data_IF_028462108398
#
_entry.id   IF_028462108398
#
_cell.length_a   1.000
_cell.length_b   1.000
_cell.length_c   1.000
_cell.angle_alpha   90.00
_cell.angle_beta   90.00
_cell.angle_gamma   90.00
#
_symmetry.space_group_name_H-M   'P 1'
#
loop_
_entity.id
_entity.type
_entity.pdbx_description
1 polymer ?
#
# COMPACT_ATOMS: atom_id res chain seq x y z
N UNK A 1 26.27 57.65 -40.78
CA UNK A 1 25.71 55.90 -41.22
C UNK A 1 26.97 54.87 -41.22
N UNK A 2 27.73 55.17 -41.31
CA UNK A 2 29.04 54.11 -41.40
C UNK A 2 29.44 53.20 -40.34
N UNK A 3 29.40 53.96 -39.11
CA UNK A 3 29.50 53.28 -38.02
C UNK A 3 28.29 52.49 -37.35
N UNK A 4 27.09 52.59 -37.89
CA UNK A 4 25.84 51.77 -37.68
C UNK A 4 26.31 50.39 -38.63
N UNK A 5 26.41 50.85 -40.14
CA UNK A 5 26.78 49.47 -40.74
C UNK A 5 27.94 48.74 -40.05
N UNK A 6 28.59 49.04 -39.62
CA UNK A 6 30.19 48.18 -39.35
C UNK A 6 29.49 47.52 -37.93
N UNK A 7 28.59 48.34 -36.78
CA UNK A 7 27.98 47.25 -36.07
C UNK A 7 27.19 46.70 -36.25
N UNK A 8 26.36 46.74 -37.16
CA UNK A 8 25.12 45.53 -38.15
C UNK A 8 26.09 44.39 -38.49
N UNK A 9 27.61 45.13 -39.24
CA UNK A 9 28.05 43.96 -39.66
C UNK A 9 28.95 42.78 -38.88
N UNK A 10 29.65 43.81 -37.66
CA UNK A 10 30.53 42.72 -36.61
C UNK A 10 29.27 41.90 -35.77
N UNK A 11 28.19 42.41 -35.50
CA UNK A 11 27.17 41.72 -34.75
C UNK A 11 26.76 40.47 -35.28
N UNK A 12 26.75 40.84 -36.52
CA UNK A 12 26.03 39.63 -37.45
C UNK A 12 27.29 38.54 -37.34
N UNK A 13 28.25 39.01 -37.59
CA UNK A 13 29.35 38.16 -38.00
C UNK A 13 29.73 37.23 -37.07
N UNK A 14 29.33 37.96 -35.23
CA UNK A 14 29.58 37.26 -34.25
C UNK A 14 28.30 36.22 -33.99
N UNK A 15 27.25 36.77 -34.47
CA UNK A 15 25.94 35.75 -34.22
C UNK A 15 25.90 34.51 -34.96
N UNK A 16 26.57 34.69 -36.58
CA UNK A 16 27.09 33.92 -37.42
C UNK A 16 28.00 32.48 -36.79
N UNK A 17 29.08 33.05 -36.21
CA UNK A 17 30.24 32.53 -35.62
C UNK A 17 29.70 31.65 -34.30
N UNK A 18 29.13 32.11 -33.46
CA UNK A 18 28.06 31.64 -32.48
C UNK A 18 27.03 30.39 -32.88
N UNK A 19 26.70 30.80 -34.15
CA UNK A 19 25.32 29.95 -34.09
C UNK A 19 26.29 28.63 -34.76
N UNK A 20 27.55 28.90 -35.76
CA UNK A 20 28.11 27.45 -36.12
C UNK A 20 29.05 26.70 -34.58
N UNK A 21 29.11 27.40 -34.04
CA UNK A 21 29.88 26.62 -33.18
C UNK A 21 28.97 26.17 -32.02
N UNK A 22 27.95 26.61 -31.76
CA UNK A 22 27.01 25.49 -31.33
C UNK A 22 26.13 25.08 -31.88
N UNK A 23 26.21 24.71 -33.21
CA UNK A 23 25.82 23.63 -33.91
C UNK A 23 26.36 22.18 -34.31
N UNK A 24 27.50 23.15 -34.65
CA UNK A 24 29.23 21.87 -34.83
C UNK A 24 28.73 21.39 -32.97
N UNK A 25 28.75 22.19 -31.91
CA UNK A 25 28.86 21.31 -30.35
C UNK A 25 27.76 20.40 -30.36
N UNK A 26 26.17 20.80 -30.64
CA UNK A 26 25.17 20.15 -30.92
C UNK A 26 25.30 18.81 -31.42
N UNK A 27 26.08 18.47 -32.78
CA UNK A 27 25.95 17.36 -33.19
C UNK A 27 27.12 16.35 -32.76
N UNK A 28 28.31 16.99 -32.23
CA UNK A 28 29.12 16.60 -31.83
C UNK A 28 28.55 15.85 -29.86
N UNK A 29 27.96 17.15 -29.50
CA UNK A 29 27.69 16.21 -27.92
C UNK A 29 26.16 14.95 -28.37
N UNK A 30 25.61 14.85 -29.40
CA UNK A 30 24.58 14.51 -29.57
C UNK A 30 24.36 12.69 -29.10
N UNK A 31 23.94 12.81 -28.13
CA UNK A 31 23.62 11.46 -27.42
C UNK A 31 22.68 10.92 -28.00
N UNK A 32 22.93 9.67 -28.49
CA UNK A 32 22.63 9.04 -29.63
C UNK A 32 21.86 8.25 -28.36
N UNK A 33 20.18 8.31 -28.21
CA UNK A 33 19.39 7.72 -27.73
C UNK A 33 18.86 6.68 -28.28
N UNK A 34 18.72 5.29 -27.49
CA UNK A 34 18.47 4.26 -28.13
C UNK A 34 17.00 3.99 -28.09
N UNK A 35 16.24 4.02 -29.38
CA UNK A 35 14.60 4.07 -29.76
C UNK A 35 14.14 3.09 -28.83
N UNK A 36 14.67 2.06 -28.04
CA UNK A 36 14.05 1.44 -26.99
C UNK A 36 13.59 2.36 -25.90
N UNK A 37 14.44 3.34 -25.54
CA UNK A 37 14.28 4.05 -24.48
C UNK A 37 12.72 4.87 -24.15
N UNK A 38 12.57 5.73 -25.82
CA UNK A 38 11.42 6.12 -26.47
C UNK A 38 10.20 4.58 -26.05
N UNK A 39 10.57 3.94 -26.58
CA UNK A 39 9.27 2.71 -26.58
C UNK A 39 9.09 2.51 -24.87
N UNK A 40 9.88 2.28 -24.24
CA UNK A 40 9.87 2.12 -22.70
C UNK A 40 9.07 3.27 -22.08
N UNK A 41 9.36 4.26 -22.03
CA UNK A 41 8.80 5.60 -21.38
C UNK A 41 7.09 5.84 -22.17
N UNK A 42 7.01 5.42 -23.36
CA UNK A 42 5.50 5.31 -24.02
C UNK A 42 4.85 4.16 -22.68
N UNK A 43 5.40 3.36 -22.74
CA UNK A 43 4.52 2.18 -21.37
C UNK A 43 4.59 2.74 -19.97
N UNK A 44 5.61 3.57 -19.74
CA UNK A 44 5.06 4.16 -18.31
C UNK A 44 4.49 5.22 -17.73
N UNK A 45 3.80 5.53 -16.57
CA UNK A 45 2.88 6.02 -16.25
C UNK A 45 2.79 7.47 -16.97
N UNK A 46 3.97 8.25 -17.23
CA UNK A 46 3.92 9.57 -17.57
C UNK A 46 3.84 10.90 -16.38
N UNK A 47 3.44 10.09 -15.12
CA UNK A 47 3.38 11.48 -14.06
C UNK A 47 4.20 11.51 -13.37
N UNK A 48 6.13 11.69 -13.69
CA UNK A 48 6.92 11.72 -13.02
C UNK A 48 6.71 11.81 -11.78
N UNK A 49 5.92 11.17 -10.98
CA UNK A 49 5.99 10.86 -9.79
C UNK A 49 6.89 10.53 -8.26
N UNK A 50 8.00 9.78 -9.48
CA UNK A 50 9.08 9.57 -8.28
C UNK A 50 8.88 8.18 -7.44
N UNK A 51 7.74 8.07 -7.31
CA UNK A 51 7.50 7.07 -6.70
C UNK A 51 8.33 5.46 -6.58
N UNK A 52 8.78 5.13 -8.07
CA UNK A 52 10.08 4.39 -8.36
C UNK A 52 11.47 4.53 -8.23
N UNK A 53 11.86 5.44 -7.30
CA UNK A 53 12.91 6.19 -6.70
C UNK A 53 13.96 6.71 -7.60
N UNK A 54 13.20 6.98 -9.11
CA UNK A 54 13.98 7.51 -10.38
C UNK A 54 14.03 8.81 -10.42
N UNK A 55 14.71 9.91 -10.91
CA UNK A 55 14.09 10.81 -11.37
C UNK A 55 12.98 11.05 -12.67
N UNK A 56 11.90 11.27 -12.50
CA UNK A 56 10.44 10.97 -13.42
C UNK A 56 10.74 9.71 -14.41
N UNK A 57 9.93 10.00 -15.07
CA UNK A 57 9.73 8.52 -15.97
C UNK A 57 10.71 8.42 -16.86
N UNK A 58 11.33 9.79 -17.58
CA UNK A 58 12.82 9.14 -18.49
C UNK A 58 14.27 8.61 -17.79
N UNK A 59 14.14 9.13 -16.07
CA UNK A 59 15.05 8.30 -15.31
C UNK A 59 14.68 6.76 -15.20
N UNK A 60 13.77 6.52 -15.03
CA UNK A 60 13.05 4.92 -15.18
C UNK A 60 13.20 4.06 -16.08
N UNK A 61 12.93 4.94 -17.47
CA UNK A 61 13.06 4.47 -18.59
C UNK A 61 14.43 3.76 -19.19
N UNK A 62 15.33 4.52 -18.76
CA UNK A 62 17.01 4.65 -18.70
C UNK A 62 17.47 3.74 -18.28
N UNK A 63 16.93 3.53 -16.23
CA UNK A 63 17.22 2.78 -15.70
C UNK A 63 16.73 1.09 -15.94
N UNK A 64 15.63 1.09 -16.84
CA UNK A 64 14.99 -0.35 -17.13
C UNK A 64 16.21 -0.81 -18.44
N UNK A 65 16.30 -0.04 -19.12
CA UNK A 65 17.57 -0.27 -20.48
C UNK A 65 18.47 -0.29 -20.02
N UNK A 66 19.31 0.13 -19.09
CA UNK A 66 20.21 -0.21 -18.82
C UNK A 66 20.49 -1.61 -17.68
N UNK A 67 19.50 -2.03 -17.46
CA UNK A 67 18.98 -3.59 -16.51
C UNK A 67 19.46 -3.02 -15.01
N UNK A 68 19.50 -1.59 -14.60
CA UNK A 68 19.59 -1.46 -13.14
C UNK A 68 17.88 -1.22 -12.46
N UNK A 69 16.91 -1.32 -13.42
CA UNK A 69 15.58 -1.60 -12.55
C UNK A 69 15.07 -2.41 -13.32
N UNK A 70 14.06 -3.13 -12.50
CA UNK A 70 13.33 -4.18 -13.29
C UNK A 70 12.19 -3.97 -14.03
N UNK A 71 11.70 -4.41 -14.95
CA UNK A 71 10.45 -4.01 -15.77
C UNK A 71 9.67 -3.62 -15.10
N UNK A 72 8.57 -3.83 -13.88
CA UNK A 72 7.71 -3.46 -12.78
C UNK A 72 8.32 -2.62 -11.80
N UNK A 73 9.32 -1.92 -12.30
CA UNK A 73 9.67 -0.57 -11.29
C UNK A 73 8.84 0.01 -11.24
N UNK A 74 8.19 0.93 -12.45
CA UNK A 74 6.73 1.77 -12.77
C UNK A 74 5.57 1.07 -11.93
N UNK A 75 5.23 1.35 -10.80
CA UNK A 75 3.72 0.31 -10.45
C UNK A 75 2.85 1.23 -10.76
N UNK A 76 2.64 2.44 -10.95
CA UNK A 76 1.48 3.13 -11.44
C UNK A 76 1.48 2.42 -13.10
N UNK A 77 2.36 1.77 -13.73
CA UNK A 77 2.21 1.73 -15.15
C UNK A 77 1.27 0.26 -15.46
N UNK A 78 1.18 -0.79 -14.20
CA UNK A 78 0.02 -1.46 -14.38
C UNK A 78 0.70 -2.51 -14.96
N UNK A 79 0.57 -4.48 -14.75
CA UNK A 79 0.74 -5.13 -15.26
C UNK A 79 1.07 -5.27 -17.16
N UNK A 80 0.27 -4.61 -17.31
CA UNK A 80 0.11 -4.80 -18.87
C UNK A 80 0.99 -3.80 -19.43
N UNK A 81 1.31 -2.98 -19.10
CA UNK A 81 2.20 -2.27 -19.29
C UNK A 81 3.56 -3.03 -18.77
N UNK A 82 3.98 -3.38 -18.15
CA UNK A 82 5.22 -4.21 -17.28
C UNK A 82 5.31 -5.23 -18.56
N UNK A 83 4.26 -6.15 -18.81
CA UNK A 83 4.35 -6.82 -20.06
C UNK A 83 4.80 -6.33 -21.20
N UNK A 84 4.54 -5.16 -21.69
CA UNK A 84 5.19 -4.79 -22.85
C UNK A 84 6.45 -3.99 -22.89
N UNK A 85 6.74 -3.48 -21.59
CA UNK A 85 8.11 -3.55 -21.28
C UNK A 85 8.93 -4.72 -21.86
N UNK A 86 8.37 -5.67 -20.87
CA UNK A 86 9.36 -7.15 -20.89
C UNK A 86 9.11 -7.24 -22.43
N UNK A 87 8.63 -7.37 -22.92
CA UNK A 87 8.76 -8.05 -24.81
C UNK A 87 9.79 -7.08 -25.09
N UNK A 88 9.81 -5.98 -24.99
CA UNK A 88 10.63 -4.85 -25.58
C UNK A 88 12.28 -5.27 -24.90
N UNK A 89 12.39 -5.35 -24.05
CA UNK A 89 13.57 -5.79 -23.39
C UNK A 89 13.76 -7.76 -23.75
N UNK A 90 12.93 -7.76 -24.71
CA UNK A 90 13.19 -9.66 -25.14
C UNK A 90 13.19 -10.31 -23.49
N UNK A 91 12.47 -9.86 -22.58
CA UNK A 91 12.11 -10.88 -21.20
C UNK A 91 11.00 -11.61 -21.05
N UNK A 92 10.49 -12.34 -20.21
CA UNK A 92 9.59 -13.22 -19.89
C UNK A 92 8.30 -11.96 -19.11
N UNK A 93 7.04 -12.34 -19.42
CA UNK A 93 6.54 -11.21 -18.85
C UNK A 93 6.32 -11.74 -17.70
N UNK A 94 6.03 -10.27 -16.73
CA UNK A 94 6.03 -10.11 -15.04
C UNK A 94 4.80 -11.08 -14.72
N UNK A 95 4.84 -12.15 -13.96
CA UNK A 95 3.47 -12.49 -13.69
C UNK A 95 3.40 -12.10 -11.79
N UNK A 96 2.70 -11.31 -12.04
CA UNK A 96 2.15 -9.96 -10.49
C UNK A 96 0.79 -10.31 -10.80
N UNK A 97 0.21 -10.11 -9.60
CA UNK A 97 -1.15 -9.72 -9.14
C UNK A 97 -1.41 -8.39 -9.08
N UNK A 98 -2.12 -7.31 -9.39
CA UNK A 98 -2.04 -5.92 -9.22
C UNK A 98 -2.24 -5.78 -7.57
N UNK A 99 -1.75 -4.36 -7.09
CA UNK A 99 -0.89 -4.46 -5.90
C UNK A 99 -2.13 -3.20 -5.59
N UNK A 100 -2.64 -3.11 -4.38
CA UNK A 100 -3.09 -1.47 -3.75
C UNK A 100 -2.56 -1.18 -2.57
N UNK A 101 -2.62 -0.29 -2.08
CA UNK A 101 -2.16 0.37 -1.11
C UNK A 101 -3.43 -0.09 0.40
N UNK A 102 -2.83 -0.79 1.35
CA UNK A 102 -4.04 -0.36 2.64
C UNK A 102 -3.88 -0.27 3.93
N UNK A 103 -4.17 0.45 4.41
CA UNK A 103 -4.08 0.99 6.20
C UNK A 103 -4.40 0.42 7.24
N UNK A 104 -3.47 0.00 7.91
CA UNK A 104 -3.71 -1.07 8.78
C UNK A 104 -3.72 -0.88 10.24
N UNK A 105 -4.74 0.24 9.74
CA UNK A 105 -5.43 0.74 10.81
C UNK A 105 -7.28 0.88 10.99
N UNK A 106 -8.02 0.40 12.05
CA UNK A 106 -9.26 0.92 11.74
C UNK A 106 -9.69 1.51 13.41
N UNK A 107 -8.53 2.03 14.23
CA UNK A 107 -9.24 2.64 15.73
C UNK A 107 -10.17 3.79 15.65
N UNK A 108 -9.49 5.10 14.64
CA UNK A 108 -9.74 6.37 14.38
C UNK A 108 -10.70 6.54 15.57
N UNK A 109 -12.31 6.85 16.22
CA UNK A 109 -12.38 7.44 17.26
C UNK A 109 -12.26 6.27 18.41
N UNK A 110 -12.30 5.16 18.03
CA UNK A 110 -12.24 4.31 18.91
C UNK A 110 -10.98 4.20 19.35
N UNK A 111 -9.68 4.46 18.78
CA UNK A 111 -8.62 4.95 19.91
C UNK A 111 -8.92 5.90 20.97
N UNK A 112 -8.23 5.70 21.99
CA UNK A 112 -7.94 6.77 22.62
C UNK A 112 -7.24 7.98 22.76
N UNK A 113 -7.63 9.05 23.13
CA UNK A 113 -6.75 9.96 22.89
C UNK A 113 -6.09 10.26 24.21
N UNK A 114 -4.85 10.57 24.29
CA UNK A 114 -4.00 11.01 25.79
C UNK A 114 -4.26 12.99 25.98
N UNK A 115 -3.96 13.53 25.00
CA UNK A 115 -4.28 15.33 24.64
C UNK A 115 -5.33 15.80 23.60
N UNK A 116 -5.61 16.62 23.82
CA UNK A 116 -5.91 17.50 22.28
C UNK A 116 -4.80 18.15 21.36
N UNK A 117 -4.26 17.50 20.29
CA UNK A 117 -3.60 18.26 19.27
C UNK A 117 -3.63 19.49 19.44
N UNK A 118 -2.96 20.42 19.65
CA UNK A 118 -3.18 22.06 18.95
C UNK A 118 -1.98 22.38 18.18
N UNK A 119 -1.78 22.22 16.36
CA UNK A 119 -0.84 22.50 16.05
C UNK A 119 -0.74 22.43 14.61
N UNK A 120 0.02 22.59 13.56
CA UNK A 120 0.11 21.92 12.35
C UNK A 120 -0.36 20.53 12.04
N UNK A 121 -1.46 20.44 11.35
CA UNK A 121 -2.24 19.47 11.02
C UNK A 121 -1.46 18.30 9.75
N UNK A 122 -0.32 17.77 10.48
CA UNK A 122 0.11 17.02 10.36
C UNK A 122 0.81 15.76 11.00
N UNK A 123 0.88 14.19 9.81
CA UNK A 123 0.97 13.33 11.31
C UNK A 123 2.65 13.71 11.66
N UNK A 124 3.46 13.78 10.85
CA UNK A 124 4.81 13.83 11.13
C UNK A 124 5.33 14.78 12.29
N UNK A 125 4.59 15.95 12.03
CA UNK A 125 4.69 17.37 12.85
C UNK A 125 4.05 17.02 14.43
N UNK A 126 2.84 15.88 13.99
CA UNK A 126 2.27 15.54 15.36
C UNK A 126 3.27 14.44 15.97
N UNK A 127 3.64 13.92 15.56
CA UNK A 127 4.47 12.54 16.00
C UNK A 127 5.38 12.86 16.94
N UNK A 128 6.10 13.84 16.15
CA UNK A 128 7.08 14.71 17.38
C UNK A 128 6.74 14.72 18.60
N UNK A 129 5.45 15.48 18.66
CA UNK A 129 4.73 16.17 20.15
C UNK A 129 4.32 14.28 20.80
N UNK A 130 5.44 14.22 21.77
CA UNK A 130 4.69 13.40 22.59
C UNK A 130 4.26 11.59 22.03
N UNK A 131 5.08 11.78 21.20
CA UNK A 131 4.75 10.55 19.87
C UNK A 131 3.74 10.49 19.56
N UNK A 132 2.81 11.69 19.44
CA UNK A 132 1.20 11.74 19.07
C UNK A 132 0.32 11.62 19.96
N UNK A 133 -1.03 12.36 19.75
CA UNK A 133 -2.13 12.70 21.10
C UNK A 133 -2.84 11.63 20.97
N UNK A 134 -2.90 10.33 20.16
CA UNK A 134 -3.44 8.95 20.62
C UNK A 134 -2.85 7.91 22.02
N UNK A 135 -3.13 7.30 22.78
CA UNK A 135 -2.88 6.11 23.47
C UNK A 135 -2.13 4.90 23.23
N UNK A 136 -3.01 4.92 22.12
CA UNK A 136 -2.25 3.78 20.76
C UNK A 136 -1.18 4.68 19.74
N UNK A 137 -0.12 4.09 20.34
CA UNK A 137 1.23 4.32 19.74
C UNK A 137 1.71 3.88 18.12
N UNK A 138 0.63 3.26 17.86
CA UNK A 138 0.76 2.51 16.55
C UNK A 138 -0.82 2.67 15.48
N UNK A 139 -1.85 3.82 16.03
CA UNK A 139 -2.60 3.92 15.66
C UNK A 139 -2.30 5.51 14.49
N UNK A 140 -3.29 5.10 13.55
CA UNK A 140 -3.66 6.12 12.34
C UNK A 140 -3.82 7.41 13.45
N UNK A 141 -3.14 8.69 13.14
CA UNK A 141 -3.28 10.11 13.44
C UNK A 141 -4.06 10.85 13.16
N UNK A 142 -4.65 10.60 11.62
CA UNK A 142 -5.82 11.26 10.99
C UNK A 142 -5.87 12.57 10.13
N UNK A 143 -4.23 13.09 10.30
CA UNK A 143 -3.74 14.47 9.94
C UNK A 143 -3.44 14.23 8.29
N UNK A 144 -3.88 13.47 7.34
CA UNK A 144 -3.75 13.54 6.15
C UNK A 144 -2.70 13.60 5.16
N UNK A 145 -1.29 13.51 5.83
CA UNK A 145 -0.11 13.07 5.19
C UNK A 145 0.07 12.63 4.32
N UNK A 146 -0.54 11.12 4.08
CA UNK A 146 -0.98 10.40 2.92
C UNK A 146 -1.44 10.41 1.58
N UNK A 147 -3.02 11.15 2.17
CA UNK A 147 -3.55 11.78 1.05
C UNK A 147 -2.78 13.40 0.52
N UNK A 148 -2.45 13.75 1.33
CA UNK A 148 -1.64 15.36 0.51
C UNK A 148 -0.33 14.55 -0.21
N UNK A 149 0.13 13.00 0.19
CA UNK A 149 1.32 12.79 -0.47
C UNK A 149 0.96 11.86 -1.93
N UNK A 150 -0.61 11.63 -1.93
CA UNK A 150 -1.23 10.99 -3.08
C UNK A 150 -1.30 11.37 -3.96
N UNK A 151 -0.55 11.67 -5.38
CA UNK A 151 -0.86 12.26 -7.07
C UNK A 151 -2.39 11.84 -7.14
N UNK A 152 -2.80 10.79 -6.91
CA UNK A 152 -3.61 10.07 -7.97
C UNK A 152 -5.21 9.94 -7.33
N UNK A 153 -5.03 10.84 -5.83
CA UNK A 153 -6.70 11.15 -5.04
C UNK A 153 -7.29 9.69 -5.18
N UNK A 154 -6.06 8.69 -4.73
CA UNK A 154 -6.79 7.56 -4.13
C UNK A 154 -7.19 7.70 -2.35
N UNK A 155 -6.44 8.66 -1.79
CA UNK A 155 -6.27 8.32 -0.18
C UNK A 155 -7.31 9.32 0.22
N UNK A 156 -8.01 9.13 1.17
CA UNK A 156 -9.11 10.18 1.69
C UNK A 156 -9.29 10.03 3.55
N UNK A 157 -9.63 10.84 4.38
CA UNK A 157 -9.61 10.46 5.82
C UNK A 157 -11.23 10.08 5.83
N UNK A 158 -11.35 8.32 6.13
CA UNK A 158 -12.74 8.33 6.27
C UNK A 158 -13.87 8.68 7.73
N UNK A 159 -15.10 8.81 7.45
CA UNK A 159 -15.64 8.98 8.79
C UNK A 159 -15.32 8.70 10.02
N UNK A 160 -14.36 7.48 10.53
CA UNK A 160 -13.85 7.17 11.66
C UNK A 160 -12.68 7.75 12.01
N UNK A 161 -12.24 8.69 11.15
CA UNK A 161 -10.67 9.46 11.41
C UNK A 161 -9.62 9.17 10.98
N UNK A 162 -9.76 7.88 10.21
CA UNK A 162 -8.45 6.43 10.04
C UNK A 162 -8.19 6.84 8.73
N UNK A 163 -7.30 7.04 7.76
CA UNK A 163 -6.89 7.28 6.19
C UNK A 163 -7.35 5.57 5.41
N UNK A 164 -7.86 6.06 4.24
CA UNK A 164 -8.74 4.90 3.45
C UNK A 164 -8.57 5.26 2.28
N UNK A 165 -8.08 3.73 1.67
CA UNK A 165 -7.61 3.46 0.24
C UNK A 165 -8.81 3.34 -0.76
N UNK A 166 -9.04 4.08 -2.09
CA UNK A 166 -9.75 3.55 -2.63
C UNK A 166 -8.98 2.85 -3.99
N UNK A 167 -9.56 1.53 -4.05
CA UNK A 167 -8.62 0.30 -4.77
C UNK A 167 -8.40 0.60 -6.08
N UNK A 168 -9.59 1.21 -6.76
CA UNK A 168 -9.82 1.31 -8.03
C UNK A 168 -8.49 2.41 -8.76
N UNK A 169 -8.65 3.94 -7.96
CA UNK A 169 -7.66 5.13 -8.13
C UNK A 169 -6.67 4.46 -7.58
N UNK A 170 -6.16 3.57 -7.21
CA UNK A 170 -4.89 3.50 -5.97
C UNK A 170 -3.64 2.22 -7.62
N UNK A 171 -2.64 3.13 -7.43
CA UNK A 171 -1.88 2.63 -8.63
C UNK A 171 -0.41 2.00 -7.87
N UNK A 172 -0.59 1.69 -6.23
CA UNK A 172 0.97 1.36 -5.59
C UNK A 172 2.14 1.99 -5.71
N UNK A 173 1.44 3.11 -5.92
CA UNK A 173 3.12 3.89 -6.26
C UNK A 173 3.79 4.15 -4.80
N UNK A 174 3.03 4.00 -3.68
CA UNK A 174 4.58 3.95 -2.58
C UNK A 174 4.49 5.48 -1.59
N UNK A 175 3.70 6.04 -2.17
CA UNK A 175 4.57 7.82 -2.05
C UNK A 175 3.49 8.04 -0.13
N UNK A 176 2.29 7.32 0.15
CA UNK A 176 1.23 7.33 1.09
C UNK A 176 1.97 6.59 2.21
N UNK A 177 2.99 5.28 2.08
CA UNK A 177 3.65 4.45 2.39
C UNK A 177 5.01 4.96 3.08
N UNK A 178 5.31 6.03 2.46
CA UNK A 178 6.36 6.99 2.61
C UNK A 178 6.52 8.29 3.56
N UNK A 179 5.29 8.60 3.42
CA UNK A 179 4.88 9.70 4.09
C UNK A 179 4.20 9.28 5.39
N UNK A 180 3.72 7.88 5.45
CA UNK A 180 2.90 7.60 6.67
C UNK A 180 4.48 7.40 8.10
N UNK A 181 4.59 8.26 8.96
CA UNK A 181 5.91 7.94 10.08
C UNK A 181 4.94 6.96 11.00
N UNK A 182 4.26 6.39 10.77
CA UNK A 182 3.56 5.11 11.61
C UNK A 182 3.52 3.60 10.97
N UNK A 183 4.72 4.26 9.38
CA UNK A 183 4.02 2.59 9.03
C UNK A 183 3.01 1.89 9.04
N UNK A 184 2.07 2.58 9.04
CA UNK A 184 0.62 1.99 8.66
C UNK A 184 0.06 1.52 7.63
N UNK A 185 0.69 2.23 6.39
CA UNK A 185 0.54 1.81 5.00
C UNK A 185 1.08 0.57 3.98
N UNK A 186 0.95 -0.47 3.49
CA UNK A 186 1.27 -1.67 2.93
C UNK A 186 0.63 -2.28 1.47
N UNK A 187 1.44 -2.55 0.98
CA UNK A 187 1.08 -3.07 -0.35
C UNK A 187 0.11 -4.24 -0.25
N UNK A 188 -0.61 -4.56 -0.82
CA UNK A 188 -2.07 -6.02 -0.48
C UNK A 188 -2.59 -5.79 -2.09
N UNK A 189 -2.54 -7.66 -2.37
CA UNK A 189 -3.25 -7.93 -3.79
C UNK A 189 -4.89 -7.29 -3.89
N UNK A 190 -4.69 -6.32 -5.00
CA UNK A 190 -6.50 -6.23 -5.12
C UNK A 190 -7.00 -7.07 -4.80
N UNK A 191 -7.07 -8.04 -5.95
CA UNK A 191 -8.36 -9.25 -5.52
C UNK A 191 -9.14 -9.52 -4.43
N UNK A 192 -8.21 -9.60 -3.08
CA UNK A 192 -7.93 -9.81 -1.96
C UNK A 192 -8.85 -9.03 -0.93
N UNK A 193 -9.95 -9.20 -0.58
CA UNK A 193 -10.88 -8.19 0.29
C UNK A 193 -11.15 -8.34 2.02
N UNK A 194 -10.01 -9.34 2.25
CA UNK A 194 -9.95 -9.57 3.56
C UNK A 194 -8.89 -8.93 4.30
N UNK A 195 -8.67 -7.94 5.25
CA UNK A 195 -7.31 -7.49 5.61
C UNK A 195 -7.62 -7.45 6.85
N UNK A 196 -6.02 -7.45 7.75
CA UNK A 196 -5.97 -7.07 9.43
C UNK A 196 -5.97 -5.51 9.05
N UNK A 197 -6.75 -4.84 9.96
CA UNK A 197 -6.97 -3.59 10.14
C UNK A 197 -6.35 -2.83 11.51
N UNK A 198 -5.42 -3.51 11.64
CA UNK A 198 -4.43 -3.28 13.24
C UNK A 198 -3.06 -3.32 13.02
N UNK A 199 -2.46 -2.65 13.23
CA UNK A 199 -1.19 -3.15 13.37
C UNK A 199 -0.71 -2.77 14.86
N UNK A 200 -1.19 -2.82 16.04
CA UNK A 200 -0.61 -2.60 17.18
C UNK A 200 -0.20 -4.19 17.87
N UNK A 201 0.66 -4.03 18.56
CA UNK A 201 2.00 -4.85 18.95
C UNK A 201 1.55 -5.69 20.34
N UNK A 202 0.58 -4.75 21.12
CA UNK A 202 0.49 -5.27 21.87
C UNK A 202 -0.68 -6.06 22.11
N UNK A 203 -0.96 -6.72 23.33
CA UNK A 203 -1.58 -7.80 23.94
C UNK A 203 -2.69 -7.78 25.05
N UNK A 204 -3.97 -8.23 24.90
CA UNK A 204 -4.87 -8.75 25.77
C UNK A 204 -5.16 -7.36 26.13
N UNK A 205 -5.50 -7.13 27.28
CA UNK A 205 -5.75 -5.65 28.16
C UNK A 205 -5.17 -4.72 27.61
N UNK A 206 -3.91 -4.40 27.41
CA UNK A 206 -2.91 -3.46 27.10
C UNK A 206 -3.43 -2.76 25.60
N UNK A 207 -4.02 -3.66 24.98
CA UNK A 207 -4.14 -3.35 23.36
C UNK A 207 -6.00 -3.08 23.92
N UNK A 208 -6.70 -3.38 24.35
CA UNK A 208 -8.16 -3.35 24.58
C UNK A 208 -8.55 -1.88 25.40
N UNK A 209 -7.22 -1.35 26.53
CA UNK A 209 -7.13 -0.25 26.96
C UNK A 209 -6.88 0.92 26.10
N UNK A 210 -6.30 0.88 25.08
CA UNK A 210 -5.85 1.95 24.47
C UNK A 210 -6.55 1.89 22.93
N UNK A 211 -7.72 1.00 22.87
CA UNK A 211 -8.11 0.91 21.37
C UNK A 211 -9.24 0.04 21.46
N UNK A 212 -10.78 0.60 20.94
CA UNK A 212 -12.10 -0.23 21.08
C UNK A 212 -11.70 -1.45 20.13
N UNK A 213 -10.89 -0.68 18.50
CA UNK A 213 -10.96 -1.82 17.58
C UNK A 213 -9.75 -2.72 17.65
N UNK A 214 -9.14 -3.12 18.63
CA UNK A 214 -7.42 -3.43 18.42
C UNK A 214 -7.65 -4.73 18.26
N UNK A 215 -6.03 -5.30 17.37
CA UNK A 215 -6.16 -6.87 17.74
C UNK A 215 -5.73 -6.36 18.82
N UNK A 216 -6.37 -8.08 19.64
CA UNK A 216 -5.24 -8.39 21.31
C UNK A 216 -4.96 -9.69 20.60
N UNK A 217 -4.47 -10.53 19.64
CA UNK A 217 -3.93 -11.43 19.86
C UNK A 217 -4.46 -12.67 20.16
N UNK A 218 -5.83 -12.41 20.36
CA UNK A 218 -6.52 -14.26 20.91
C UNK A 218 -6.26 -15.16 20.10
N UNK A 219 -6.01 -15.01 18.74
CA UNK A 219 -5.96 -16.30 18.27
C UNK A 219 -6.95 -17.50 17.53
N UNK A 220 -8.11 -16.31 17.95
CA UNK A 220 -9.32 -17.04 17.34
C UNK A 220 -9.48 -17.24 16.26
N UNK A 221 -8.86 -16.04 15.12
CA UNK A 221 -8.84 -15.97 13.55
C UNK A 221 -8.23 -17.04 12.96
N UNK A 222 -7.27 -17.23 13.56
CA UNK A 222 -6.06 -18.64 13.18
C UNK A 222 -6.57 -19.81 13.26
N UNK A 223 -7.55 -19.67 14.75
CA UNK A 223 -8.19 -21.49 14.99
C UNK A 223 -9.08 -21.67 13.98
N UNK A 224 -9.74 -20.37 13.73
CA UNK A 224 -11.13 -20.65 12.42
C UNK A 224 -10.26 -20.62 11.10
N UNK A 225 -9.24 -20.56 10.76
CA UNK A 225 -8.90 -20.23 9.35
C UNK A 225 -8.59 -21.83 8.62
N UNK A 226 -9.78 -22.38 8.02
CA UNK A 226 -9.70 -24.00 7.29
C UNK A 226 -8.26 -23.80 6.22
N UNK A 227 -7.95 -22.67 6.04
CA UNK A 227 -6.41 -22.56 4.83
C UNK A 227 -5.43 -22.43 5.40
N UNK A 228 -5.49 -22.19 7.17
CA UNK A 228 -4.02 -22.04 7.46
C UNK A 228 -3.59 -20.60 7.26
N UNK A 229 -3.94 -19.71 6.42
CA UNK A 229 -3.62 -18.06 5.97
C UNK A 229 -3.66 -17.11 6.93
N UNK A 230 -4.12 -16.95 8.05
CA UNK A 230 -3.86 -15.82 9.23
C UNK A 230 -3.29 -16.91 10.77
N UNK A 231 -2.58 -16.04 10.82
CA UNK A 231 -1.41 -16.03 11.77
C UNK A 231 -1.24 -15.15 12.68
N UNK A 232 -1.18 -14.88 14.00
CA UNK A 232 -0.88 -14.27 15.12
C UNK A 232 0.51 -14.48 15.50
N UNK A 233 1.46 -13.46 14.87
CA UNK A 233 2.73 -12.87 15.05
C UNK A 233 2.88 -11.50 15.73
N UNK A 234 3.55 -11.33 16.56
CA UNK A 234 4.09 -10.87 17.45
C UNK A 234 2.67 -9.65 18.64
N UNK A 235 2.30 -10.32 18.56
CA UNK A 235 0.60 -9.69 19.09
C UNK A 235 -0.71 -9.27 18.27
N UNK A 236 -0.08 -9.34 16.94
CA UNK A 236 -1.04 -9.41 15.94
C UNK A 236 -1.67 -10.31 14.89
N UNK A 237 -2.84 -10.22 14.25
CA UNK A 237 -3.00 -11.15 13.29
C UNK A 237 -2.19 -10.87 12.01
N UNK A 238 -1.65 -11.18 10.96
CA UNK A 238 -1.20 -11.69 9.99
C UNK A 238 -1.25 -11.98 8.79
N UNK A 239 -1.82 -11.99 7.42
CA UNK A 239 -2.85 -12.86 6.99
C UNK A 239 -1.94 -12.67 5.78
N UNK A 240 -1.62 -14.44 5.51
CA UNK A 240 -0.72 -15.19 3.96
C UNK A 240 -1.70 -14.77 3.07
N UNK A 241 -1.91 -13.88 1.99
CA UNK A 241 -2.38 -13.21 0.83
C UNK A 241 -2.02 -14.96 -0.17
N UNK A 242 -1.03 -15.10 -0.28
CA UNK A 242 -1.13 -16.84 -1.25
C UNK A 242 -1.79 -17.47 -0.51
N UNK A 243 -2.11 -18.15 0.71
CA UNK A 243 -2.71 -19.12 0.88
C UNK A 243 -4.42 -18.50 1.26
N UNK A 244 -4.85 -17.55 1.65
CA UNK A 244 -6.45 -16.74 1.90
C UNK A 244 -6.89 -16.75 0.77
N UNK A 245 -8.40 -17.43 0.57
CA UNK A 245 -9.66 -17.49 -0.35
C UNK A 245 -10.26 -16.48 -0.13
N UNK A 246 -10.29 -15.59 0.93
CA UNK A 246 -11.15 -14.11 0.86
C UNK A 246 -12.53 -14.88 1.74
N UNK A 247 -12.85 -16.03 2.16
CA UNK A 247 -13.67 -16.85 3.30
C UNK A 247 -14.54 -16.30 4.05
N UNK A 248 -13.91 -15.09 4.29
CA UNK A 248 -14.48 -14.48 6.01
C UNK A 248 -14.67 -15.09 7.03
N UNK A 249 -14.63 -16.01 7.28
CA UNK A 249 -15.03 -16.47 8.57
C UNK A 249 -13.60 -16.15 9.72
N UNK A 250 -12.64 -15.36 9.41
CA UNK A 250 -12.02 -14.55 10.04
C UNK A 250 -12.49 -13.25 10.72
N UNK A 251 -13.37 -12.77 9.88
CA UNK A 251 -14.06 -11.56 10.65
C UNK A 251 -15.40 -11.72 11.37
N UNK A 252 -16.12 -12.84 11.42
CA UNK A 252 -17.04 -13.30 11.60
C UNK A 252 -16.36 -13.78 13.56
N UNK A 253 -15.49 -14.08 13.94
CA UNK A 253 -15.02 -14.90 15.34
C UNK A 253 -14.11 -13.44 15.91
N UNK A 254 -13.62 -12.28 15.30
CA UNK A 254 -13.22 -11.71 16.07
C UNK A 254 -13.54 -10.50 16.83
N UNK A 255 -13.83 -11.01 17.72
CA UNK A 255 -14.24 -9.78 18.81
C UNK A 255 -14.13 -8.19 18.75
N UNK A 256 -12.69 -8.19 18.13
CA UNK A 256 -12.84 -6.55 18.22
C UNK A 256 -12.87 -6.20 17.08
N UNK A 257 -13.70 -6.72 16.23
CA UNK A 257 -13.56 -5.70 14.46
C UNK A 257 -12.16 -5.71 13.76
N UNK A 258 -11.17 -6.17 14.75
CA UNK A 258 -9.98 -5.70 13.86
C UNK A 258 -9.73 -6.17 12.07
N UNK A 259 -10.63 -7.34 12.05
CA UNK A 259 -10.63 -7.72 10.55
C UNK A 259 -12.09 -7.17 9.47
N UNK A 260 -11.14 -6.47 8.14
CA UNK A 260 -12.44 -6.26 7.51
C UNK A 260 -12.43 -6.70 6.37
N UNK A 261 -13.73 -6.46 6.11
CA UNK A 261 -14.51 -6.48 5.96
C UNK A 261 -15.25 -6.58 7.31
N UNK A 262 -15.80 -5.74 8.37
CA UNK A 262 -16.76 -5.98 9.74
C UNK A 262 -17.77 -6.72 9.44
N UNK A 263 -17.87 -7.93 10.08
CA UNK A 263 -19.37 -8.97 9.73
C UNK A 263 -20.07 -8.15 10.60
N UNK A 264 -21.73 -7.93 10.58
CA UNK A 264 -22.77 -7.56 11.40
C UNK A 264 -22.56 -8.20 12.17
N UNK A 265 -23.30 -8.07 13.38
CA UNK A 265 -23.81 -8.47 14.97
C UNK A 265 -24.54 -9.95 14.38
N UNK A 266 -25.58 -9.89 13.32
CA UNK A 266 -26.31 -10.78 13.01
C UNK A 266 -25.66 -11.97 12.34
N UNK A 267 -24.52 -11.61 11.44
CA UNK A 267 -23.75 -12.73 11.07
C UNK A 267 -22.36 -13.43 12.00
N UNK A 268 -22.08 -12.73 12.83
CA UNK A 268 -21.45 -13.11 14.03
C UNK A 268 -22.24 -14.54 15.16
N UNK A 269 -23.53 -14.01 15.14
CA UNK A 269 -24.67 -14.69 16.29
C UNK A 269 -25.22 -15.92 15.32
N UNK A 270 -25.31 -15.38 14.05
CA UNK A 270 -25.35 -17.38 12.88
C UNK A 270 -24.55 -18.23 12.77
N UNK A 271 -23.57 -16.99 12.89
CA UNK A 271 -22.27 -18.31 13.25
C UNK A 271 -21.85 -18.88 14.34
N UNK A 272 -22.14 -18.20 15.50
CA UNK A 272 -22.12 -18.56 16.96
C UNK A 272 -22.90 -19.97 17.06
N UNK A 273 -24.51 -19.51 16.61
CA UNK A 273 -25.38 -20.90 17.08
C UNK A 273 -24.79 -22.10 15.65
N UNK A 274 -24.49 -21.60 14.45
CA UNK A 274 -23.72 -22.97 13.49
C UNK A 274 -22.72 -23.60 14.36
N UNK A 275 -21.92 -23.00 15.14
CA UNK A 275 -20.46 -23.21 15.81
C UNK A 275 -21.44 -24.43 17.06
N UNK A 276 -22.18 -23.66 17.97
CA UNK A 276 -22.50 -24.24 18.77
C UNK A 276 -23.42 -25.62 18.53
N UNK A 277 -24.45 -25.71 17.19
CA UNK A 277 -24.45 -26.72 17.06
C UNK A 277 -23.93 -28.41 16.68
N UNK A 278 -22.62 -27.58 15.89
CA UNK A 278 -21.90 -28.51 15.20
C UNK A 278 -21.48 -29.08 16.65
N UNK A 279 -20.53 -28.29 17.56
CA UNK A 279 -20.02 -28.72 18.70
C UNK A 279 -21.44 -29.78 19.20
N UNK A 280 -22.58 -29.74 20.02
CA UNK A 280 -23.65 -30.51 20.13
C UNK A 280 -23.52 -31.73 20.02
N UNK A 281 -23.54 -31.81 18.08
CA UNK A 281 -23.65 -32.84 16.96
C UNK A 281 -22.57 -33.78 17.45
N UNK A 282 -21.15 -33.05 17.28
CA UNK A 282 -19.86 -33.54 17.38
C UNK A 282 -19.67 -34.17 19.08
N UNK A 283 -19.94 -33.55 19.98
CA UNK A 283 -20.35 -34.56 21.66
C UNK A 283 -21.20 -35.64 21.23
N UNK A 284 -22.48 -35.54 20.87
CA UNK A 284 -23.54 -36.46 20.69
C UNK A 284 -22.65 -37.59 19.85
N UNK A 285 -22.09 -37.66 18.49
CA UNK A 285 -21.38 -38.44 18.15
C UNK A 285 -19.97 -39.14 18.93
N UNK A 286 -19.45 -38.02 19.79
CA UNK A 286 -18.19 -38.85 20.19
C UNK A 286 -19.13 -40.21 21.38
N UNK A 287 -20.03 -39.39 22.53
CA UNK A 287 -21.10 -40.10 23.22
C UNK A 287 -21.41 -41.20 22.23
N UNK A 288 -22.32 -41.63 21.53
CA UNK A 288 -22.46 -42.51 20.90
C UNK A 288 -21.49 -43.44 20.38
N UNK A 289 -20.19 -43.29 20.18
CA UNK A 289 -19.33 -44.09 19.69
C UNK A 289 -18.43 -44.52 20.67
N UNK A 290 -18.25 -44.03 21.95
CA UNK A 290 -17.92 -44.47 23.31
C UNK A 290 -18.76 -45.77 23.65
N UNK A 291 -20.18 -45.65 23.72
CA UNK A 291 -21.10 -46.43 24.22
C UNK A 291 -20.89 -47.55 23.60
N UNK A 292 -20.89 -47.48 22.12
CA UNK A 292 -20.90 -48.06 21.22
C UNK A 292 -19.28 -49.20 21.03
N UNK A 293 -17.90 -48.84 21.76
CA UNK A 293 -17.08 -49.74 21.80
C UNK A 293 -17.52 -50.95 22.97
N UNK A 294 -17.23 -52.15 21.90
CA UNK A 294 -17.36 -53.62 23.09
C UNK A 294 -16.44 -53.47 23.94
N UNK A 295 -17.01 -53.23 25.46
CA UNK A 295 -16.56 -53.77 26.39
C UNK A 295 -15.25 -55.02 26.40
N UNK A 296 -13.79 -55.25 26.54
CA UNK A 296 -13.24 -56.10 26.33
C UNK A 296 -12.36 -56.50 27.86
#
# INVERSE_FOLDING_TARGET
>A
MGNIIAAIAVLGALGALFGLILSVASKIFEVKKDPREEAILSHLAGANCGGCGYPGCGGCAAAILAGNAPVTACAPAGPDNAAAIAEIMGMAAPTGERQVAFVRCNGGEAAKKRFEYVGVQDCLSATKVAAGPLECRFGCLGFGSCVSACQFGAMSIGPNGTAVVDPEKCTNCGACMKACPRGLITSVPASKKVHVACANLDKGKSAMSVCGNSCIGCGLCQKECKKDAIHVVNGVAVIDYDKCVGCKLCTKVCPRDAILPKATAEEKEKYKAIKKAQAEKAAAAKKAAEEAAPQA
#
